data_IF_249519106766
#
_entry.id   IF_249519106766
#
_cell.length_a   1.000
_cell.length_b   1.000
_cell.length_c   1.000
_cell.angle_alpha   90.00
_cell.angle_beta   90.00
_cell.angle_gamma   90.00
#
_symmetry.space_group_name_H-M   'P 1'
#
loop_
_entity.id
_entity.type
_entity.pdbx_description
1 polymer ?
#
# COMPACT_ATOMS: atom_id res chain seq x y z
N UNK A 1 -22.98 10.34 10.92
CA UNK A 1 -21.26 10.98 11.46
C UNK A 1 -21.45 10.02 9.58
N UNK A 2 -21.08 10.48 8.05
CA UNK A 2 -21.09 9.63 7.16
C UNK A 2 -19.58 9.37 7.09
N UNK A 3 -18.89 7.64 6.58
CA UNK A 3 -17.76 7.28 6.35
C UNK A 3 -17.07 8.30 5.17
N UNK A 4 -17.75 8.86 4.67
CA UNK A 4 -17.15 9.38 3.65
C UNK A 4 -15.71 10.59 3.90
N UNK A 5 -15.76 11.04 4.66
CA UNK A 5 -14.89 12.31 4.91
C UNK A 5 -13.19 11.36 5.19
N UNK A 6 -13.61 10.06 5.91
CA UNK A 6 -12.17 9.04 6.17
C UNK A 6 -11.58 8.08 5.24
N UNK A 7 -12.42 8.34 4.20
CA UNK A 7 -12.24 7.75 2.52
C UNK A 7 -11.46 8.82 1.45
N UNK A 8 -12.13 9.92 1.96
CA UNK A 8 -11.37 10.96 0.98
C UNK A 8 -9.92 11.15 1.11
N UNK A 9 -9.68 11.22 2.88
CA UNK A 9 -7.90 11.71 2.71
C UNK A 9 -6.88 10.51 2.30
N UNK A 10 -7.55 9.14 1.69
CA UNK A 10 -6.67 8.23 1.27
C UNK A 10 -6.50 8.17 -0.06
N UNK A 11 -7.28 9.12 -0.73
CA UNK A 11 -7.17 8.83 -2.03
C UNK A 11 -6.45 10.41 -2.96
N UNK A 12 -5.67 10.85 -1.60
CA UNK A 12 -4.21 11.55 -1.78
C UNK A 12 -2.80 11.13 -1.36
N UNK A 13 -2.96 9.56 -0.86
CA UNK A 13 -1.32 8.94 -0.58
C UNK A 13 -0.88 8.64 -1.51
N UNK A 14 0.27 9.22 -1.68
CA UNK A 14 1.22 8.98 -3.04
C UNK A 14 2.33 7.93 -2.07
N UNK A 15 2.75 8.07 -0.91
CA UNK A 15 3.91 6.98 -0.46
C UNK A 15 3.28 6.71 0.46
N UNK A 16 3.50 5.22 0.91
CA UNK A 16 3.09 4.32 1.51
C UNK A 16 4.48 3.84 2.34
N UNK A 17 5.16 3.48 3.58
CA UNK A 17 6.44 3.28 3.94
C UNK A 17 6.14 2.18 5.19
N UNK A 18 6.24 0.56 5.11
CA UNK A 18 6.33 -0.05 5.87
C UNK A 18 7.60 -0.82 6.58
N UNK A 19 8.64 -0.12 6.15
CA UNK A 19 10.01 -0.74 6.47
C UNK A 19 10.21 -1.25 8.16
N UNK A 20 9.45 -0.38 8.38
CA UNK A 20 9.25 -0.88 10.11
C UNK A 20 8.86 -2.19 10.73
N UNK A 21 8.21 -2.70 9.91
CA UNK A 21 7.35 -3.70 10.40
C UNK A 21 7.97 -4.94 9.35
N UNK A 22 9.22 -5.58 10.51
CA UNK A 22 9.52 -6.78 10.38
C UNK A 22 8.92 -7.68 10.48
N UNK A 23 7.51 -7.90 10.70
CA UNK A 23 6.80 -9.63 10.70
C UNK A 23 5.36 -9.04 10.37
N UNK A 24 5.55 -7.85 9.72
CA UNK A 24 4.37 -8.10 8.74
C UNK A 24 4.17 -9.25 7.70
N UNK A 25 3.11 -10.23 7.75
CA UNK A 25 3.32 -11.16 6.86
C UNK A 25 2.22 -11.53 5.92
N UNK A 26 1.27 -9.62 5.55
CA UNK A 26 0.60 -9.71 4.36
C UNK A 26 0.06 -8.32 4.38
N UNK A 27 -0.77 -8.04 3.40
CA UNK A 27 -1.31 -6.86 2.96
C UNK A 27 -2.50 -6.67 2.99
N UNK A 28 -3.42 -5.52 3.56
CA UNK A 28 -4.48 -5.42 3.24
C UNK A 28 -5.13 -5.54 2.05
N UNK A 29 -6.23 -5.76 1.35
CA UNK A 29 -6.64 -5.81 0.25
C UNK A 29 -7.24 -4.42 -0.12
N UNK A 30 -7.38 -3.31 0.42
CA UNK A 30 -7.83 -1.95 0.87
C UNK A 30 -6.70 -1.30 -0.09
N UNK A 31 -5.16 -1.88 -0.32
CA UNK A 31 -4.36 -1.00 -0.80
C UNK A 31 -4.82 -0.36 -2.16
N UNK A 32 -5.52 -1.34 -3.07
CA UNK A 32 -6.04 -1.47 -4.37
C UNK A 32 -7.30 -0.16 -4.74
N UNK A 33 -7.60 0.32 -3.36
CA UNK A 33 -8.12 1.68 -3.41
C UNK A 33 -7.07 3.18 -3.32
N UNK A 34 -5.91 2.96 -3.21
CA UNK A 34 -5.22 3.87 -3.30
C UNK A 34 -4.02 4.67 -4.22
N UNK A 35 -5.43 4.82 -5.60
CA UNK A 35 -5.45 4.83 -6.45
C UNK A 35 -3.91 5.99 -7.04
N UNK A 36 -3.92 6.95 -5.80
CA UNK A 36 -2.86 7.58 -6.29
C UNK A 36 -1.33 7.65 -5.76
N UNK A 37 -1.52 6.00 -5.41
CA UNK A 37 -0.10 5.50 -4.62
C UNK A 37 1.05 5.57 -5.80
N UNK A 38 2.01 5.94 -5.49
CA UNK A 38 2.86 5.80 -6.27
C UNK A 38 4.28 4.89 -5.63
N UNK A 39 4.45 5.50 -4.42
CA UNK A 39 5.73 4.41 -3.99
C UNK A 39 5.42 3.71 -2.55
N UNK A 40 5.71 2.62 -2.90
CA UNK A 40 5.29 1.34 -1.51
C UNK A 40 6.99 1.16 -1.13
N UNK A 41 6.97 1.40 0.10
CA UNK A 41 8.53 0.97 0.79
C UNK A 41 8.18 -0.14 1.57
N UNK A 42 9.00 -1.35 1.31
CA UNK A 42 9.40 -2.51 1.66
C UNK A 42 10.75 -3.02 2.19
N UNK A 43 11.61 -2.42 2.58
CA UNK A 43 13.57 -2.42 2.42
C UNK A 43 13.38 -3.40 3.52
N UNK A 44 12.76 -3.73 4.44
CA UNK A 44 12.80 -4.13 5.79
C UNK A 44 11.77 -5.21 6.24
N UNK A 45 10.79 -5.56 5.52
CA UNK A 45 10.10 -6.22 5.77
C UNK A 45 10.31 -7.49 5.18
N UNK A 46 11.35 -8.54 5.77
CA UNK A 46 11.50 -9.65 5.56
C UNK A 46 10.62 -10.85 5.71
N UNK A 47 9.17 -10.60 6.18
CA UNK A 47 8.29 -11.77 6.42
C UNK A 47 7.44 -11.46 5.49
N UNK A 48 7.41 -10.77 4.49
CA UNK A 48 6.36 -10.01 3.69
C UNK A 48 5.99 -11.27 2.80
N UNK A 49 4.92 -11.65 2.36
CA UNK A 49 4.81 -12.52 1.50
C UNK A 49 4.61 -11.49 0.46
N UNK A 50 4.78 -11.81 -0.93
CA UNK A 50 5.03 -11.51 -2.28
C UNK A 50 3.69 -11.24 -2.74
N UNK A 51 3.83 -9.74 -3.17
CA UNK A 51 1.82 -9.24 -3.67
C UNK A 51 1.94 -10.44 -4.48
N UNK A 52 0.68 -10.65 -4.09
CA UNK A 52 -0.07 -11.11 -5.44
C UNK A 52 -0.22 -10.35 -6.94
N UNK A 53 -0.23 -11.02 -7.95
CA UNK A 53 -0.35 -10.10 -9.28
C UNK A 53 -1.54 -9.14 -9.73
N UNK A 54 -2.12 -8.62 -8.24
CA UNK A 54 -3.52 -8.12 -8.03
C UNK A 54 -3.03 -6.67 -7.94
N UNK A 55 -1.83 -6.27 -7.85
CA UNK A 55 -1.03 -4.36 -7.81
C UNK A 55 -1.24 -4.17 -8.77
N UNK A 56 -1.91 -4.75 -10.00
CA UNK A 56 -2.34 -4.39 -11.53
C UNK A 56 -3.34 -2.92 -11.42
N UNK A 57 -3.68 -2.68 -10.63
CA UNK A 57 -4.58 -1.67 -10.35
C UNK A 57 -4.07 -0.34 -10.03
N UNK A 58 -3.00 -0.98 -9.80
CA UNK A 58 -2.32 1.03 -8.97
C UNK A 58 -0.89 1.25 -10.23
N UNK A 59 -1.47 1.89 -11.66
CA UNK A 59 -0.94 2.11 -12.42
C UNK A 59 0.06 3.56 -11.80
N UNK A 60 1.41 2.96 -11.81
CA UNK A 60 2.70 4.03 -11.78
C UNK A 60 2.72 3.81 -10.33
N UNK A 61 2.64 2.71 -9.62
CA UNK A 61 3.58 2.06 -8.31
C UNK A 61 4.60 1.61 -8.32
N UNK A 62 5.72 2.18 -7.83
CA UNK A 62 7.09 1.82 -7.63
C UNK A 62 7.33 1.31 -6.54
N UNK A 63 7.25 0.01 -6.50
CA UNK A 63 7.98 -0.96 -5.54
C UNK A 63 9.34 -1.03 -4.89
N UNK A 64 9.69 -0.27 -3.72
CA UNK A 64 11.04 -0.23 -3.18
C UNK A 64 11.08 -1.59 -2.07
N UNK A 65 12.20 -2.51 -2.72
CA UNK A 65 12.34 -3.53 -1.56
C UNK A 65 13.37 -3.92 -1.00
#
# INVERSE_FOLDING_TARGET
>A
MPLSYKLDCFESLTSFDISSYLNLISLPNELKNLISLNIFNTIKCSSLRPFPNKVNNLIGLTIID
#
